data_IF_024590217608
#
_entry.id   IF_024590217608
#
_cell.length_a   1.000
_cell.length_b   1.000
_cell.length_c   1.000
_cell.angle_alpha   90.00
_cell.angle_beta   90.00
_cell.angle_gamma   90.00
#
_symmetry.space_group_name_H-M   'P 1'
#
loop_
_entity.id
_entity.type
_entity.pdbx_description
1 polymer ?
#
# COMPACT_ATOMS: atom_id res chain seq x y z
N UNK A 1 -21.72 -56.92 52.77
CA UNK A 1 -21.36 -57.63 52.08
C UNK A 1 -21.66 -56.80 50.78
N UNK A 2 -20.11 -56.57 49.82
CA UNK A 2 -19.87 -56.38 48.85
C UNK A 2 -21.06 -56.62 47.26
N UNK A 3 -21.00 -55.46 46.68
CA UNK A 3 -21.49 -55.36 45.17
C UNK A 3 -21.11 -54.36 44.87
N UNK A 4 -19.51 -53.73 44.09
CA UNK A 4 -18.86 -52.71 43.44
C UNK A 4 -19.58 -52.75 41.70
N UNK A 5 -20.13 -51.60 41.58
CA UNK A 5 -20.46 -51.47 40.16
C UNK A 5 -19.83 -50.69 39.82
N UNK A 6 -18.63 -51.07 38.76
CA UNK A 6 -17.93 -50.48 38.13
C UNK A 6 -18.74 -49.55 37.19
N UNK A 7 -19.19 -47.89 36.96
CA UNK A 7 -19.51 -47.43 35.84
C UNK A 7 -18.09 -47.30 35.11
N UNK A 8 -18.38 -47.96 33.74
CA UNK A 8 -18.34 -47.86 32.48
C UNK A 8 -18.36 -46.46 31.71
N UNK A 9 -17.71 -45.40 32.02
CA UNK A 9 -17.54 -43.74 31.35
C UNK A 9 -17.22 -44.20 29.84
N UNK A 10 -18.02 -44.78 29.27
CA UNK A 10 -18.18 -44.49 27.14
C UNK A 10 -17.55 -42.99 26.79
N UNK A 11 -16.78 -42.44 27.05
CA UNK A 11 -16.20 -41.21 26.34
C UNK A 11 -16.46 -41.36 24.80
N UNK A 12 -18.00 -40.83 24.42
CA UNK A 12 -17.91 -41.10 22.87
C UNK A 12 -17.24 -39.54 22.13
N UNK A 13 -15.80 -39.61 21.94
CA UNK A 13 -15.34 -38.65 21.01
C UNK A 13 -16.37 -38.06 19.45
N UNK A 14 -17.13 -37.15 19.68
CA UNK A 14 -17.55 -37.22 18.75
C UNK A 14 -16.74 -36.16 17.71
N UNK A 15 -16.15 -36.88 16.63
CA UNK A 15 -15.32 -36.24 15.73
C UNK A 15 -16.29 -35.81 14.54
N UNK A 16 -16.27 -34.43 14.94
CA UNK A 16 -16.90 -33.27 14.19
C UNK A 16 -16.50 -33.36 12.49
N UNK A 17 -17.19 -34.37 11.96
CA UNK A 17 -17.30 -34.38 10.72
C UNK A 17 -17.75 -33.25 10.10
N UNK A 18 -16.53 -32.34 9.32
CA UNK A 18 -17.27 -31.21 8.47
C UNK A 18 -17.79 -31.29 7.53
N UNK A 19 -18.95 -31.99 7.31
CA UNK A 19 -19.62 -31.98 5.91
C UNK A 19 -19.84 -31.09 5.18
N UNK A 20 -19.07 -31.28 3.98
CA UNK A 20 -19.67 -29.51 3.19
C UNK A 20 -20.88 -29.77 2.73
N UNK A 21 -21.72 -28.67 3.52
CA UNK A 21 -23.05 -29.12 3.24
C UNK A 21 -23.44 -28.11 1.61
N UNK A 22 -23.79 -28.59 0.70
CA UNK A 22 -24.25 -28.29 -0.38
C UNK A 22 -25.16 -26.92 -0.30
N UNK A 23 -24.98 -26.14 -1.25
CA UNK A 23 -25.71 -24.04 -1.48
C UNK A 23 -26.80 -24.28 -1.35
N UNK A 24 -27.56 -25.36 -1.63
CA UNK A 24 -28.49 -25.93 -1.80
C UNK A 24 -29.71 -25.80 -0.43
N UNK A 25 -29.07 -26.44 0.46
CA UNK A 25 -29.59 -26.53 1.78
C UNK A 25 -29.27 -25.37 2.94
N UNK A 26 -28.42 -24.14 2.71
CA UNK A 26 -28.42 -23.16 3.55
C UNK A 26 -29.54 -22.04 3.22
N UNK A 27 -30.13 -22.18 4.10
CA UNK A 27 -30.97 -20.84 4.42
C UNK A 27 -29.52 -19.59 4.29
N UNK A 28 -29.80 -19.10 3.46
CA UNK A 28 -28.65 -18.10 2.93
C UNK A 28 -29.66 -16.44 3.07
N UNK A 29 -29.58 -15.77 3.81
CA UNK A 29 -30.04 -14.32 3.85
C UNK A 29 -29.21 -13.34 2.43
N UNK A 30 -30.63 -13.23 1.65
CA UNK A 30 -29.62 -12.45 -0.02
C UNK A 30 -29.11 -11.08 0.60
N UNK A 31 -29.37 -10.73 1.95
CA UNK A 31 -28.84 -9.36 2.14
C UNK A 31 -27.40 -9.65 2.29
N UNK A 32 -26.82 -10.97 2.48
CA UNK A 32 -24.99 -11.00 3.02
C UNK A 32 -24.45 -11.01 1.82
N UNK A 33 -24.89 -11.26 0.25
CA UNK A 33 -24.47 -11.21 -1.16
C UNK A 33 -24.41 -9.92 -1.61
N UNK A 34 -25.59 -9.37 -1.52
CA UNK A 34 -26.74 -8.02 -2.30
C UNK A 34 -26.30 -6.64 -1.64
N UNK A 35 -26.06 -6.01 -2.53
CA UNK A 35 -26.63 -4.28 -1.97
C UNK A 35 -27.78 -4.47 -2.16
N UNK A 36 -28.48 -4.39 -2.94
CA UNK A 36 -29.95 -4.50 -3.16
C UNK A 36 -31.16 -5.29 -2.66
N UNK A 37 -32.01 -5.02 -2.07
CA UNK A 37 -33.34 -5.58 -1.57
C UNK A 37 -33.75 -6.73 -2.42
N UNK A 38 -33.92 -6.37 -3.80
CA UNK A 38 -34.75 -7.35 -4.72
C UNK A 38 -33.39 -7.62 -6.15
N UNK A 39 -32.34 -8.62 -6.23
CA UNK A 39 -31.68 -8.45 -6.87
C UNK A 39 -31.79 -9.23 -8.45
N UNK A 40 -31.92 -8.80 -9.41
CA UNK A 40 -32.03 -9.12 -10.70
C UNK A 40 -30.96 -10.21 -11.51
N UNK A 41 -31.13 -11.12 -12.41
CA UNK A 41 -30.32 -11.00 -13.35
C UNK A 41 -29.36 -10.77 -14.18
N UNK A 42 -29.79 -9.29 -14.50
CA UNK A 42 -29.48 -8.40 -14.98
C UNK A 42 -28.71 -7.26 -14.21
N UNK A 43 -28.90 -7.57 -13.30
CA UNK A 43 -28.80 -6.24 -12.06
C UNK A 43 -28.92 -7.00 -10.79
N UNK A 44 -27.62 -8.07 -10.70
CA UNK A 44 -28.22 -9.40 -9.42
C UNK A 44 -27.27 -7.67 -7.95
N UNK A 45 -26.45 -6.67 -8.12
CA UNK A 45 -26.10 -6.11 -6.94
C UNK A 45 -25.30 -6.79 -5.83
N UNK A 46 -24.27 -7.27 -6.76
CA UNK A 46 -23.39 -8.13 -5.61
C UNK A 46 -22.74 -7.23 -4.81
N UNK A 47 -22.49 -7.59 -3.55
CA UNK A 47 -21.66 -6.53 -3.02
C UNK A 47 -20.11 -7.16 -2.70
N UNK A 48 -19.30 -6.39 -3.31
CA UNK A 48 -17.75 -7.09 -3.38
C UNK A 48 -17.90 -7.92 -2.59
N UNK A 49 -17.09 -9.29 -3.13
CA UNK A 49 -17.20 -10.47 -2.28
C UNK A 49 -15.61 -9.67 -1.50
N UNK A 50 -15.57 -9.68 -0.38
CA UNK A 50 -14.63 -9.31 1.01
C UNK A 50 -13.22 -10.07 0.44
N UNK A 51 -13.69 -11.63 -0.30
CA UNK A 51 -11.95 -12.46 -0.54
C UNK A 51 -11.21 -11.19 -1.56
N UNK A 52 -11.51 -10.15 -2.15
CA UNK A 52 -10.62 -9.25 -2.76
C UNK A 52 -10.26 -8.19 -2.31
N UNK A 53 -10.91 -7.95 -1.15
CA UNK A 53 -10.06 -6.81 -0.23
C UNK A 53 -9.41 -7.75 1.33
N UNK A 54 -8.25 -8.18 0.80
CA UNK A 54 -7.48 -8.16 2.09
C UNK A 54 -7.59 -7.52 3.08
N UNK A 55 -8.05 -7.69 4.65
CA UNK A 55 -7.90 -7.02 5.89
C UNK A 55 -6.58 -6.80 5.54
N UNK A 56 -6.10 -5.65 5.24
CA UNK A 56 -4.51 -5.77 5.86
C UNK A 56 -3.91 -5.13 6.75
N UNK A 57 -3.73 -6.22 7.93
CA UNK A 57 -3.30 -6.70 9.17
C UNK A 57 -1.91 -6.90 7.99
N UNK A 58 -0.83 -5.43 7.80
CA UNK A 58 0.34 -5.30 7.88
C UNK A 58 1.69 -5.66 8.67
N UNK A 59 1.61 -7.21 7.83
CA UNK A 59 2.56 -7.95 8.57
C UNK A 59 3.78 -7.59 8.27
N UNK A 60 4.58 -7.36 9.03
CA UNK A 60 6.29 -7.40 8.54
C UNK A 60 6.71 -8.53 8.04
N UNK A 61 7.79 -8.79 6.87
CA UNK A 61 8.37 -9.73 6.93
C UNK A 61 9.13 -10.65 8.06
N UNK A 62 9.90 -9.72 9.23
CA UNK A 62 9.63 -10.22 10.12
C UNK A 62 9.36 -11.00 11.20
N UNK A 63 7.97 -10.79 10.95
CA UNK A 63 6.88 -12.06 11.86
C UNK A 63 7.18 -13.15 11.13
N UNK A 64 7.24 -13.71 9.89
CA UNK A 64 7.15 -14.74 9.28
C UNK A 64 7.94 -15.39 9.50
N UNK A 65 7.97 -17.23 9.09
CA UNK A 65 9.29 -18.12 9.31
C UNK A 65 10.38 -17.31 8.56
N UNK A 66 11.38 -18.04 9.05
CA UNK A 66 12.97 -17.81 8.49
C UNK A 66 13.01 -18.39 6.97
N UNK A 67 12.66 -19.88 7.22
CA UNK A 67 12.41 -20.97 6.37
C UNK A 67 11.25 -22.21 6.82
N UNK A 68 10.74 -22.32 5.70
CA UNK A 68 9.82 -23.31 5.58
C UNK A 68 10.51 -24.90 4.71
N UNK A 69 10.53 -25.95 5.46
CA UNK A 69 10.51 -26.95 4.43
C UNK A 69 8.83 -27.43 3.71
N UNK A 70 9.02 -27.60 3.02
CA UNK A 70 7.90 -28.18 1.41
C UNK A 70 8.37 -29.61 1.32
N UNK A 71 7.43 -30.77 2.63
CA UNK A 71 7.73 -31.93 2.56
C UNK A 71 5.82 -32.65 2.47
N UNK A 72 5.20 -31.64 2.45
CA UNK A 72 3.60 -32.22 2.31
C UNK A 72 3.28 -33.40 1.42
N UNK A 73 4.27 -32.76 -0.20
CA UNK A 73 3.64 -33.85 -1.16
C UNK A 73 4.85 -35.39 -1.48
N UNK A 74 5.63 -35.30 0.04
CA UNK A 74 6.55 -36.46 0.01
C UNK A 74 6.36 -37.89 -0.20
N UNK A 75 6.25 -38.45 -1.19
CA UNK A 75 6.51 -40.55 -1.22
C UNK A 75 7.85 -41.03 -0.65
N UNK A 76 6.96 -42.31 -0.69
CA UNK A 76 7.80 -43.18 0.32
C UNK A 76 9.98 -43.77 -1.01
N UNK A 77 9.53 -43.16 -2.48
CA UNK A 77 10.39 -42.98 -3.61
C UNK A 77 10.07 -41.92 -4.35
N UNK A 78 10.35 -40.77 -3.30
CA UNK A 78 10.78 -39.83 -4.31
C UNK A 78 12.52 -39.25 -4.94
N UNK A 79 12.63 -39.41 -6.44
CA UNK A 79 13.81 -38.50 -6.80
C UNK A 79 14.43 -37.80 -6.21
N UNK A 80 13.86 -36.81 -5.70
CA UNK A 80 14.25 -35.41 -5.40
C UNK A 80 14.10 -35.60 -4.11
N UNK A 81 14.42 -34.58 -3.03
CA UNK A 81 14.51 -33.88 -1.76
C UNK A 81 13.36 -32.98 -1.64
N UNK A 82 12.63 -33.03 -0.41
CA UNK A 82 12.07 -31.69 -0.24
C UNK A 82 12.68 -30.12 -0.38
N UNK A 83 12.02 -29.72 -0.68
CA UNK A 83 12.38 -27.95 -1.16
C UNK A 83 12.21 -27.09 0.35
N UNK A 84 13.48 -26.31 0.05
CA UNK A 84 13.73 -25.23 1.48
C UNK A 84 13.86 -24.06 1.15
N UNK A 85 12.39 -23.84 1.41
CA UNK A 85 12.12 -22.51 0.95
C UNK A 85 12.35 -21.22 1.89
N UNK A 86 13.18 -20.17 1.43
CA UNK A 86 13.51 -19.22 2.35
C UNK A 86 12.51 -18.11 2.50
N UNK A 87 11.32 -18.27 3.30
CA UNK A 87 10.45 -17.13 3.41
C UNK A 87 10.53 -15.47 4.06
N UNK A 88 11.35 -15.67 4.59
CA UNK A 88 12.23 -13.95 5.06
C UNK A 88 12.60 -13.74 3.97
N UNK A 89 13.72 -14.01 2.52
CA UNK A 89 14.28 -13.60 1.95
C UNK A 89 12.95 -13.13 0.82
N UNK A 90 11.98 -14.47 0.37
CA UNK A 90 10.68 -13.14 -0.60
C UNK A 90 10.28 -13.16 -0.28
N UNK A 91 9.33 -12.67 1.31
CA UNK A 91 8.95 -11.53 2.07
C UNK A 91 9.60 -10.47 1.69
N UNK A 92 10.52 -10.15 2.43
CA UNK A 92 11.44 -8.66 1.73
C UNK A 92 11.53 -8.46 0.55
N UNK A 93 12.10 -9.32 -0.51
CA UNK A 93 12.03 -8.86 -1.72
C UNK A 93 10.54 -8.15 -2.27
N UNK A 94 9.57 -9.25 -1.62
CA UNK A 94 8.17 -8.79 -2.47
C UNK A 94 7.50 -7.43 -1.83
N UNK A 95 8.07 -7.10 -1.19
CA UNK A 95 7.53 -5.68 -0.57
C UNK A 95 7.23 -4.25 -1.51
N UNK A 96 8.60 -4.46 -2.37
CA UNK A 96 8.30 -3.52 -3.63
C UNK A 96 7.18 -3.80 -4.71
N UNK A 97 7.15 -4.78 -5.07
CA UNK A 97 6.04 -5.66 -5.88
C UNK A 97 4.52 -5.91 -5.70
N UNK A 98 3.96 -5.82 -4.53
CA UNK A 98 2.78 -6.06 -3.91
C UNK A 98 3.02 -6.55 -2.51
N UNK A 99 3.91 -7.18 -2.02
CA UNK A 99 4.35 -7.55 -0.28
C UNK A 99 3.62 -8.82 -0.76
N UNK A 100 3.20 -9.39 0.60
CA UNK A 100 2.34 -10.64 0.69
C UNK A 100 1.25 -11.09 -0.55
N UNK A 101 0.49 -10.30 -1.23
CA UNK A 101 -0.47 -10.70 -1.79
C UNK A 101 0.40 -11.15 -3.62
N UNK A 102 1.63 -10.99 -3.94
CA UNK A 102 2.22 -11.32 -4.36
C UNK A 102 2.42 -13.01 -4.65
N UNK A 103 2.14 -13.57 -3.35
CA UNK A 103 2.11 -15.12 -3.08
C UNK A 103 0.80 -15.56 -2.81
N UNK A 104 0.46 -14.71 -1.92
CA UNK A 104 -0.77 -14.87 -1.09
C UNK A 104 -1.86 -14.48 -1.56
N UNK A 105 -3.25 -15.09 -2.54
CA UNK A 105 -4.02 -14.83 -2.70
C UNK A 105 -5.50 -15.45 -1.90
N UNK A 106 -6.17 -14.49 -1.85
CA UNK A 106 -7.80 -14.94 -1.05
C UNK A 106 -7.59 -15.71 0.57
N UNK A 107 -6.85 -14.81 1.06
CA UNK A 107 -6.44 -14.99 3.23
C UNK A 107 -7.34 -14.71 3.66
N UNK A 108 -8.32 -15.15 4.81
CA UNK A 108 -9.28 -14.35 5.18
C UNK A 108 -8.47 -13.67 6.31
N UNK A 109 -9.22 -12.39 6.74
CA UNK A 109 -8.97 -11.55 7.51
C UNK A 109 -8.36 -11.91 8.79
N UNK A 110 -6.57 -10.97 9.11
CA UNK A 110 -6.27 -10.61 9.95
C UNK A 110 -5.03 -12.07 9.91
N UNK A 111 -5.13 -13.14 9.04
CA UNK A 111 -4.25 -14.42 8.37
C UNK A 111 -3.91 -14.64 7.34
N UNK A 112 -2.78 -15.02 7.52
CA UNK A 112 -2.00 -15.58 5.66
C UNK A 112 -1.84 -17.22 6.21
N UNK A 113 -2.21 -17.48 4.81
CA UNK A 113 -2.70 -19.40 5.24
C UNK A 113 -1.51 -20.19 4.01
N UNK A 114 -1.20 -21.01 4.45
CA UNK A 114 -0.51 -21.66 3.52
C UNK A 114 -1.44 -22.04 2.53
N UNK A 115 -0.73 -22.72 1.54
CA UNK A 115 -1.38 -23.32 -0.01
C UNK A 115 -2.22 -24.64 0.15
N UNK A 116 -1.74 -25.16 1.22
CA UNK A 116 -2.69 -26.83 1.31
C UNK A 116 -4.05 -26.68 1.62
N UNK A 117 -3.88 -25.15 2.29
CA UNK A 117 -5.58 -25.04 3.03
C UNK A 117 -6.48 -25.41 2.17
N UNK A 118 -6.12 -24.82 0.68
CA UNK A 118 -7.01 -24.54 -0.22
C UNK A 118 -7.05 -25.48 -1.50
N UNK A 119 -5.51 -25.78 -1.48
CA UNK A 119 -5.35 -26.67 -2.72
C UNK A 119 -4.65 -28.58 -2.41
N UNK A 120 -5.73 -29.00 -3.06
CA UNK A 120 -5.53 -30.51 -2.91
C UNK A 120 -3.88 -31.23 -3.08
N UNK A 121 -3.63 -31.97 -2.36
CA UNK A 121 -2.61 -32.66 -2.30
C UNK A 121 -2.40 -33.82 -2.78
N UNK A 122 -3.87 -34.19 -3.86
CA UNK A 122 -4.11 -35.38 -4.54
C UNK A 122 -4.23 -34.22 -5.93
N UNK A 123 -4.00 -35.35 -6.86
CA UNK A 123 -3.55 -35.01 -8.19
C UNK A 123 -5.05 -34.47 -8.83
N UNK A 124 -5.62 -33.01 -9.28
CA UNK A 124 -6.58 -32.73 -9.42
C UNK A 124 -6.78 -32.18 -10.99
N UNK A 125 -6.95 -33.45 -11.88
CA UNK A 125 -7.13 -33.00 -13.72
C UNK A 125 -8.38 -32.00 -14.07
N UNK A 126 -9.65 -32.20 -13.51
CA UNK A 126 -10.96 -32.11 -13.96
C UNK A 126 -11.07 -30.76 -13.90
N UNK A 127 -10.78 -29.66 -12.86
CA UNK A 127 -10.85 -28.65 -12.82
C UNK A 127 -9.38 -27.99 -12.75
N UNK A 128 -8.66 -26.92 -13.58
CA UNK A 128 -7.75 -26.45 -13.55
C UNK A 128 -7.70 -24.98 -13.04
N UNK A 129 -8.94 -24.28 -12.76
CA UNK A 129 -9.17 -23.00 -12.38
C UNK A 129 -8.24 -22.73 -10.75
N UNK A 130 -8.49 -24.25 -10.54
CA UNK A 130 -7.49 -24.30 -8.49
C UNK A 130 -6.83 -25.79 -8.87
N UNK A 131 -5.71 -25.34 -9.33
CA UNK A 131 -4.87 -26.44 -9.31
C UNK A 131 -4.35 -26.99 -8.11
N UNK A 132 -3.93 -28.47 -7.87
CA UNK A 132 -3.66 -28.86 -6.81
C UNK A 132 -2.30 -28.37 -6.33
N UNK A 133 -2.19 -28.92 -5.09
CA UNK A 133 -1.03 -28.17 -4.66
C UNK A 133 0.19 -28.36 -5.33
N UNK A 134 0.58 -29.46 -6.05
CA UNK A 134 1.91 -29.80 -6.92
C UNK A 134 1.55 -28.30 -7.85
N UNK A 135 0.73 -28.22 -8.53
CA UNK A 135 0.79 -27.88 -9.68
C UNK A 135 0.73 -26.02 -8.99
N UNK A 136 0.27 -25.34 -8.21
CA UNK A 136 0.04 -24.74 -7.26
C UNK A 136 1.67 -23.89 -6.83
N UNK A 137 2.41 -25.13 -6.79
CA UNK A 137 4.00 -24.86 -6.46
C UNK A 137 4.28 -24.10 -7.37
N UNK A 138 4.78 -24.84 -8.27
CA UNK A 138 5.65 -24.89 -9.52
C UNK A 138 4.71 -24.08 -9.97
N UNK A 139 3.43 -23.47 -10.57
CA UNK A 139 3.06 -22.22 -11.26
C UNK A 139 3.37 -21.09 -10.56
N UNK A 140 3.42 -21.14 -9.04
CA UNK A 140 3.53 -19.75 -8.20
C UNK A 140 5.20 -19.37 -8.19
N UNK A 141 6.24 -20.13 -8.05
CA UNK A 141 7.81 -20.24 -8.01
C UNK A 141 8.32 -20.25 -9.45
N UNK A 142 8.13 -21.08 -10.12
CA UNK A 142 8.85 -21.37 -11.12
C UNK A 142 8.23 -19.90 -12.41
N UNK A 143 6.94 -19.34 -12.30
CA UNK A 143 6.68 -18.79 -13.17
C UNK A 143 7.07 -17.15 -12.89
N UNK A 144 7.19 -16.90 -11.52
CA UNK A 144 8.14 -15.31 -11.07
C UNK A 144 9.69 -15.80 -11.54
N UNK A 145 10.72 -17.15 -10.91
CA UNK A 145 11.77 -17.37 -11.55
C UNK A 145 12.34 -17.77 -12.99
N UNK A 146 11.44 -17.82 -13.88
CA UNK A 146 11.42 -17.55 -15.18
C UNK A 146 11.81 -16.95 -15.41
N UNK A 147 11.21 -15.17 -15.26
CA UNK A 147 11.83 -13.85 -15.27
C UNK A 147 13.24 -13.82 -15.36
N UNK A 148 13.69 -14.08 -14.20
CA UNK A 148 15.26 -13.52 -13.73
C UNK A 148 16.14 -14.64 -13.73
N UNK A 149 15.85 -16.15 -14.08
CA UNK A 149 16.93 -17.04 -14.12
C UNK A 149 17.08 -18.05 -15.10
N UNK A 150 17.85 -18.04 -15.56
CA UNK A 150 18.42 -19.09 -16.65
C UNK A 150 17.56 -20.73 -16.13
N UNK A 151 18.00 -20.99 -14.99
CA UNK A 151 18.48 -22.58 -14.40
C UNK A 151 16.61 -22.98 -14.73
N UNK A 152 15.94 -23.68 -15.51
CA UNK A 152 14.85 -24.47 -15.34
C UNK A 152 14.81 -25.67 -14.84
N UNK A 153 15.69 -26.39 -14.42
CA UNK A 153 16.14 -27.48 -13.83
C UNK A 153 15.52 -27.79 -12.63
N UNK A 154 15.23 -28.90 -12.19
CA UNK A 154 14.16 -30.01 -10.85
C UNK A 154 15.31 -29.20 -9.79
N UNK A 155 16.43 -29.62 -10.12
CA UNK A 155 17.34 -29.24 -9.01
C UNK A 155 18.03 -28.22 -8.76
N UNK A 156 17.08 -26.85 -9.42
CA UNK A 156 17.39 -25.38 -8.62
C UNK A 156 16.45 -25.58 -7.64
N UNK A 157 15.72 -26.28 -7.17
CA UNK A 157 14.44 -26.04 -6.10
C UNK A 157 15.06 -27.08 -5.26
N UNK A 158 15.13 -28.44 -5.88
CA UNK A 158 15.25 -30.11 -5.30
C UNK A 158 16.80 -30.40 -4.87
N UNK A 159 16.44 -31.14 -4.33
CA UNK A 159 18.26 -31.72 -4.13
C UNK A 159 17.67 -33.18 -4.93
N UNK A 160 18.78 -34.07 -5.56
CA UNK A 160 18.33 -35.24 -5.90
C UNK A 160 18.90 -36.04 -4.84
N UNK A 161 18.05 -36.78 -4.45
CA UNK A 161 18.10 -38.12 -3.38
C UNK A 161 19.40 -39.03 -3.55
N UNK A 162 20.08 -39.39 -4.99
CA UNK A 162 20.68 -39.95 -5.08
C UNK A 162 22.48 -39.00 -4.96
N UNK A 163 22.36 -37.88 -4.98
CA UNK A 163 23.08 -36.99 -4.04
C UNK A 163 23.17 -36.18 -2.75
N UNK A 164 22.76 -37.01 -2.29
CA UNK A 164 22.69 -36.49 -0.86
C UNK A 164 23.95 -36.89 0.01
N UNK A 165 24.97 -37.43 -0.77
CA UNK A 165 26.35 -36.76 0.10
C UNK A 165 27.18 -36.09 -0.44
N UNK A 166 26.75 -35.27 -2.03
CA UNK A 166 27.68 -34.34 -2.11
C UNK A 166 26.62 -32.81 -2.44
N UNK A 167 25.35 -32.62 -2.30
CA UNK A 167 25.41 -31.09 -2.31
C UNK A 167 24.17 -30.64 -0.79
N UNK A 168 25.53 -30.30 0.02
CA UNK A 168 24.75 -28.97 1.15
C UNK A 168 24.11 -28.00 0.70
N UNK A 169 22.87 -28.13 0.28
CA UNK A 169 22.28 -26.91 0.56
C UNK A 169 21.75 -26.52 2.03
N UNK A 170 23.10 -26.72 2.93
CA UNK A 170 22.83 -26.02 4.12
C UNK A 170 23.66 -24.25 4.58
N UNK A 171 23.21 -23.57 3.35
CA UNK A 171 23.11 -22.36 3.91
C UNK A 171 22.46 -22.07 4.74
N UNK A 172 22.77 -22.27 6.14
CA UNK A 172 21.75 -21.73 7.74
C UNK A 172 22.18 -20.21 7.68
N UNK A 173 20.82 -19.51 7.17
CA UNK A 173 20.73 -18.05 6.74
C UNK A 173 20.99 -17.59 8.40
N UNK A 174 22.10 -16.41 8.50
CA UNK A 174 22.77 -16.16 9.70
C UNK A 174 21.52 -15.62 9.95
N UNK A 175 20.87 -15.65 11.73
CA UNK A 175 19.98 -14.71 12.02
C UNK A 175 20.08 -13.32 11.87
N UNK A 176 20.43 -12.48 11.07
CA UNK A 176 20.54 -11.12 11.13
C UNK A 176 19.25 -10.16 10.52
N UNK A 177 19.02 -9.50 10.68
CA UNK A 177 18.08 -8.40 10.18
C UNK A 177 18.80 -7.97 9.20
N UNK A 178 17.73 -8.44 8.12
CA UNK A 178 17.49 -8.18 7.07
C UNK A 178 18.25 -9.47 5.86
N UNK A 179 17.57 -10.34 4.87
CA UNK A 179 18.60 -11.40 4.62
C UNK A 179 18.76 -10.43 2.48
N UNK A 180 18.29 -9.66 2.50
CA UNK A 180 18.29 -8.98 1.15
C UNK A 180 18.55 -7.78 1.45
N UNK A 181 19.12 -7.03 0.03
CA UNK A 181 20.11 -5.86 0.58
C UNK A 181 19.13 -4.74 0.60
N UNK A 182 19.22 -3.50 1.35
CA UNK A 182 18.08 -2.63 0.97
C UNK A 182 18.03 -1.50 0.12
N UNK A 183 16.91 -1.75 -0.75
CA UNK A 183 16.24 -0.97 -1.98
C UNK A 183 16.56 0.67 -1.45
N UNK A 184 17.42 1.08 -2.22
CA UNK A 184 17.50 2.59 -1.87
C UNK A 184 16.60 3.14 -2.35
N UNK A 185 15.82 3.99 -2.26
CA UNK A 185 15.13 4.59 -3.28
C UNK A 185 15.78 5.92 -3.73
N UNK A 186 16.13 6.96 -4.99
CA UNK A 186 16.63 7.62 -5.12
C UNK A 186 15.75 9.20 -4.38
N UNK A 187 15.87 10.02 -3.61
CA UNK A 187 15.63 11.44 -3.18
C UNK A 187 14.93 12.17 -4.41
N UNK A 188 15.38 12.33 -5.53
CA UNK A 188 15.06 13.31 -6.23
C UNK A 188 15.81 12.06 -8.10
N UNK A 189 14.61 12.37 -8.67
CA UNK A 189 14.84 12.15 -10.50
C UNK A 189 14.29 12.89 -11.13
N UNK A 190 14.76 13.03 -12.53
CA UNK A 190 14.96 14.35 -13.15
C UNK A 190 14.64 13.65 -14.91
N UNK A 191 13.77 13.75 -15.28
CA UNK A 191 13.02 13.64 -16.85
C UNK A 191 13.29 14.35 -17.92
N UNK A 192 14.11 14.07 -18.94
CA UNK A 192 13.97 15.09 -19.72
C UNK A 192 13.15 14.81 -21.13
N UNK A 193 12.68 15.79 -21.86
CA UNK A 193 11.75 15.83 -22.67
C UNK A 193 12.56 16.15 -23.95
N UNK A 194 12.48 15.49 -24.79
CA UNK A 194 13.24 15.43 -26.43
C UNK A 194 12.98 16.38 -26.81
N UNK A 195 11.79 17.36 -26.74
CA UNK A 195 11.33 18.45 -27.45
C UNK A 195 10.33 19.53 -26.28
N UNK A 196 10.30 20.70 -26.80
CA UNK A 196 9.27 21.76 -25.79
C UNK A 196 10.32 22.80 -25.35
N UNK A 197 9.70 23.93 -24.86
CA UNK A 197 10.09 25.19 -23.80
C UNK A 197 10.75 24.27 -22.51
N UNK A 198 9.67 23.53 -22.35
CA UNK A 198 8.75 23.34 -20.58
C UNK A 198 9.42 21.47 -20.60
N UNK A 199 11.17 21.42 -20.45
CA UNK A 199 11.58 20.01 -20.77
C UNK A 199 11.74 19.42 -19.90
N UNK A 200 12.00 19.58 -18.55
CA UNK A 200 12.06 19.20 -17.36
C UNK A 200 11.00 18.41 -16.71
N UNK A 201 10.84 17.48 -15.83
CA UNK A 201 9.68 16.60 -15.09
C UNK A 201 10.59 16.11 -13.87
N UNK A 202 10.18 16.65 -12.68
CA UNK A 202 10.87 16.60 -11.38
C UNK A 202 10.40 15.80 -10.68
N UNK A 203 10.55 14.23 -10.46
CA UNK A 203 10.55 13.26 -9.15
C UNK A 203 10.65 13.53 -7.87
N UNK A 204 10.27 13.31 -7.10
CA UNK A 204 10.61 13.45 -5.88
C UNK A 204 10.27 12.30 -4.90
N UNK A 205 11.14 11.02 -4.77
CA UNK A 205 10.36 9.54 -4.26
C UNK A 205 10.29 10.09 -2.40
N UNK A 206 10.62 10.85 -1.51
CA UNK A 206 10.76 11.43 -0.42
C UNK A 206 9.41 12.18 -0.29
N UNK A 207 9.04 13.03 -1.30
CA UNK A 207 7.68 13.90 -1.36
C UNK A 207 6.34 12.87 -1.27
N UNK A 208 6.74 11.83 -2.47
CA UNK A 208 5.78 10.80 -2.55
C UNK A 208 5.50 9.54 -1.48
N UNK A 209 6.48 8.98 -0.67
CA UNK A 209 6.32 8.22 0.01
C UNK A 209 6.68 8.90 1.48
N UNK A 210 7.14 9.68 1.64
CA UNK A 210 7.20 9.97 3.32
C UNK A 210 5.94 11.47 3.92
N UNK A 211 5.61 12.15 2.72
CA UNK A 211 5.09 13.61 2.79
C UNK A 211 3.23 12.99 1.70
N UNK A 212 2.88 12.58 1.05
CA UNK A 212 1.87 11.60 0.47
C UNK A 212 1.77 10.12 0.57
N UNK A 213 2.68 9.37 1.61
CA UNK A 213 2.09 8.65 2.37
C UNK A 213 2.43 7.11 1.28
N UNK A 214 2.67 7.39 0.12
CA UNK A 214 2.66 6.19 -1.03
C UNK A 214 3.04 4.89 -0.47
N UNK A 215 3.24 3.94 -0.60
CA UNK A 215 3.70 2.27 -0.74
C UNK A 215 4.26 2.30 -1.83
N UNK A 216 5.30 1.17 -1.92
CA UNK A 216 6.32 1.35 -2.75
C UNK A 216 5.57 0.84 -3.72
N UNK A 217 4.57 -0.33 -3.56
CA UNK A 217 3.40 -1.02 -4.38
C UNK A 217 2.54 0.21 -5.68
N UNK A 218 2.56 0.99 -4.46
CA UNK A 218 1.14 1.92 -5.73
C UNK A 218 1.85 2.14 -7.31
N UNK A 219 3.40 2.40 -7.09
CA UNK A 219 4.06 2.45 -8.05
C UNK A 219 4.73 1.12 -8.76
N UNK A 220 5.05 0.41 -8.21
CA UNK A 220 6.23 -0.79 -8.70
C UNK A 220 5.61 -1.80 -8.82
N UNK A 221 3.91 -2.00 -8.56
CA UNK A 221 3.14 -3.01 -8.57
C UNK A 221 4.02 -4.24 -9.49
N UNK A 222 3.93 -3.83 -10.61
CA UNK A 222 4.29 -3.94 -11.66
C UNK A 222 5.63 -4.94 -12.42
N UNK A 223 6.60 -4.10 -11.39
CA UNK A 223 8.33 -4.08 -11.15
C UNK A 223 8.50 -5.61 -10.89
N UNK A 224 9.25 -6.35 -11.65
CA UNK A 224 9.62 -7.84 -11.67
C UNK A 224 11.28 -7.50 -11.00
N UNK A 225 11.59 -8.36 -10.02
CA UNK A 225 12.68 -8.83 -9.72
C UNK A 225 13.92 -8.76 -10.69
N UNK A 226 13.84 -8.57 -12.05
CA UNK A 226 14.70 -8.38 -13.40
C UNK A 226 15.17 -7.06 -13.67
N UNK A 227 14.23 -6.44 -13.21
CA UNK A 227 14.58 -5.10 -12.92
C UNK A 227 16.17 -4.27 -12.78
N UNK A 228 16.20 -5.55 -11.68
CA UNK A 228 17.61 -5.07 -11.05
C UNK A 228 18.69 -5.59 -11.00
N UNK A 229 18.31 -7.64 -11.43
CA UNK A 229 18.83 -8.91 -11.45
C UNK A 229 18.98 -8.95 -12.36
N UNK A 230 18.63 -9.06 -13.77
CA UNK A 230 18.77 -9.46 -14.87
C UNK A 230 20.24 -9.38 -15.28
N UNK A 231 20.55 -10.70 -15.58
CA UNK A 231 22.30 -10.81 -16.22
C UNK A 231 22.74 -9.70 -17.27
N UNK A 232 21.78 -10.03 -18.60
CA UNK A 232 21.82 -9.01 -19.66
C UNK A 232 21.08 -7.65 -19.16
N UNK A 233 21.60 -6.70 -19.12
CA UNK A 233 20.82 -5.61 -18.80
C UNK A 233 19.96 -5.39 -20.30
N UNK A 234 18.73 -6.04 -20.05
CA UNK A 234 17.45 -5.99 -21.49
C UNK A 234 17.19 -4.38 -21.61
N UNK A 235 18.25 -3.70 -21.79
CA UNK A 235 18.29 -2.01 -22.30
C UNK A 235 17.73 -2.57 -23.80
N UNK A 236 16.84 -3.57 -23.91
CA UNK A 236 16.00 -3.12 -25.28
C UNK A 236 15.22 -1.62 -24.82
N UNK A 237 15.94 -0.94 -25.95
CA UNK A 237 15.79 0.35 -25.97
C UNK A 237 14.67 0.45 -26.15
N UNK A 238 13.27 0.24 -25.77
CA UNK A 238 12.08 0.30 -26.23
C UNK A 238 11.96 1.70 -26.46
N UNK A 239 11.58 2.47 -27.86
CA UNK A 239 10.65 3.83 -27.97
C UNK A 239 9.46 3.70 -27.27
N UNK A 240 9.82 3.82 -26.16
CA UNK A 240 8.83 4.00 -25.26
C UNK A 240 7.60 5.12 -25.71
N UNK A 241 5.88 4.84 -26.18
CA UNK A 241 5.11 5.79 -26.54
C UNK A 241 5.24 6.98 -25.54
N UNK A 242 4.20 8.20 -26.08
CA UNK A 242 4.23 9.43 -24.50
C UNK A 242 3.24 8.46 -23.91
N UNK A 243 2.07 7.93 -24.19
CA UNK A 243 1.28 7.02 -23.01
C UNK A 243 2.16 6.55 -22.00
N UNK A 244 2.83 5.16 -22.95
CA UNK A 244 3.98 4.50 -21.86
C UNK A 244 4.74 5.35 -21.17
N UNK A 245 5.39 6.91 -21.51
CA UNK A 245 5.98 7.26 -20.33
C UNK A 245 5.62 7.99 -19.17
N UNK A 246 3.80 8.25 -19.31
CA UNK A 246 3.11 9.14 -18.54
C UNK A 246 2.76 7.93 -17.27
N UNK A 247 2.46 6.74 -18.07
CA UNK A 247 1.44 5.21 -17.52
C UNK A 247 1.88 5.56 -15.80
N UNK A 248 2.93 6.03 -15.25
CA UNK A 248 3.44 5.55 -14.09
C UNK A 248 2.72 6.53 -13.09
N UNK A 249 2.68 8.11 -14.41
CA UNK A 249 2.21 8.71 -12.83
C UNK A 249 0.16 9.19 -13.42
N UNK A 250 -0.14 8.66 -14.01
CA UNK A 250 -1.43 8.75 -14.78
C UNK A 250 -2.29 7.67 -14.09
N UNK A 251 -1.78 7.29 -13.43
CA UNK A 251 -2.72 6.33 -11.80
C UNK A 251 -3.22 7.19 -10.98
N UNK A 252 -2.55 8.52 -10.40
CA UNK A 252 -3.04 9.41 -9.71
C UNK A 252 -2.94 10.69 -10.16
N UNK A 253 -2.28 11.42 -11.26
CA UNK A 253 -2.08 12.72 -11.95
C UNK A 253 -2.88 13.02 -13.25
N UNK A 254 -3.50 13.83 -13.96
CA UNK A 254 -3.91 13.88 -14.97
C UNK A 254 -2.88 14.23 -16.32
N UNK A 255 -2.23 13.22 -16.49
CA UNK A 255 -1.20 13.52 -17.13
C UNK A 255 -1.71 13.63 -18.82
N UNK A 256 -3.22 14.12 -19.25
CA UNK A 256 -3.87 14.14 -20.19
C UNK A 256 -4.30 15.39 -20.50
N UNK A 257 -4.32 16.24 -19.37
CA UNK A 257 -4.49 17.63 -19.80
C UNK A 257 -3.59 18.51 -18.81
N UNK A 258 -3.34 19.69 -18.99
CA UNK A 258 -2.19 20.40 -18.19
C UNK A 258 -0.94 20.33 -18.05
N UNK A 259 -0.22 20.12 -19.28
CA UNK A 259 1.40 19.72 -18.89
C UNK A 259 2.29 20.29 -18.36
N UNK A 260 1.77 21.67 -18.53
CA UNK A 260 2.56 22.56 -17.40
C UNK A 260 2.80 22.60 -16.11
N UNK A 261 1.73 21.38 -15.51
CA UNK A 261 1.99 21.23 -13.98
C UNK A 261 3.25 20.28 -13.23
N UNK A 262 3.19 19.65 -15.01
CA UNK A 262 4.69 18.49 -14.26
C UNK A 262 5.79 19.27 -15.58
N UNK A 263 5.56 19.79 -16.53
CA UNK A 263 6.99 20.07 -17.43
C UNK A 263 7.34 21.49 -16.89
N UNK A 264 8.52 21.78 -16.71
CA UNK A 264 8.91 23.04 -16.47
C UNK A 264 10.31 23.51 -17.12
N UNK A 265 10.53 24.60 -16.87
CA UNK A 265 11.94 25.32 -18.12
C UNK A 265 12.86 24.74 -17.00
N UNK A 266 12.87 24.49 -16.10
CA UNK A 266 14.09 24.23 -14.58
C UNK A 266 13.32 23.48 -13.88
N UNK A 267 14.40 22.55 -13.64
CA UNK A 267 14.42 21.40 -12.52
C UNK A 267 13.87 22.46 -11.05
N UNK A 268 12.67 21.76 -10.56
CA UNK A 268 12.22 22.35 -9.28
C UNK A 268 12.59 22.06 -8.14
N UNK A 269 11.99 22.13 -6.86
CA UNK A 269 12.80 22.02 -5.65
C UNK A 269 11.08 20.99 -5.03
N UNK A 270 11.26 20.43 -4.05
CA UNK A 270 9.96 19.92 -3.51
C UNK A 270 8.88 19.90 -3.74
N UNK A 271 7.55 19.37 -2.77
CA UNK A 271 6.41 20.20 -2.57
C UNK A 271 6.81 20.98 -1.19
N UNK A 272 5.91 22.20 -1.15
CA UNK A 272 5.86 23.13 -0.58
C UNK A 272 4.43 23.70 -0.34
N UNK A 273 3.94 23.52 1.14
CA UNK A 273 2.51 23.59 0.75
C UNK A 273 2.15 25.22 1.26
N UNK A 274 3.36 26.20 1.18
CA UNK A 274 2.97 27.58 1.58
C UNK A 274 3.43 27.95 -0.34
N UNK A 275 4.08 27.73 -0.73
CA UNK A 275 4.66 27.83 -2.27
C UNK A 275 3.40 27.67 -3.32
N UNK A 276 2.83 26.71 -3.08
CA UNK A 276 1.85 25.99 -3.42
C UNK A 276 0.08 26.44 -3.74
N UNK A 277 0.24 26.66 -2.07
CA UNK A 277 -1.11 26.84 -1.67
C UNK A 277 -1.19 28.34 -1.18
N UNK A 278 -0.38 29.06 -0.81
CA UNK A 278 -0.34 30.47 0.00
C UNK A 278 -0.44 29.55 1.64
N UNK A 279 -0.18 28.88 1.85
CA UNK A 279 -0.83 28.58 3.51
C UNK A 279 0.25 27.84 4.27
N UNK A 280 0.94 28.53 5.01
CA UNK A 280 2.38 28.07 6.13
C UNK A 280 2.13 27.29 6.93
N UNK A 281 2.20 25.95 6.47
CA UNK A 281 1.89 24.84 7.46
C UNK A 281 3.05 24.53 8.97
N UNK A 282 4.24 25.07 7.84
CA UNK A 282 6.04 24.67 8.40
C UNK A 282 5.60 24.93 9.65
N UNK A 283 5.06 25.88 10.32
CA UNK A 283 5.12 26.58 11.69
C UNK A 283 4.32 25.97 12.61
N UNK A 284 2.79 25.93 12.88
CA UNK A 284 2.35 25.53 13.91
C UNK A 284 1.79 24.00 13.37
N UNK A 285 1.36 23.93 12.13
CA UNK A 285 1.21 22.29 11.39
C UNK A 285 2.31 21.42 10.84
N UNK A 286 3.47 21.53 11.78
CA UNK A 286 4.47 20.86 11.24
C UNK A 286 4.41 19.31 11.90
N UNK A 287 3.96 19.19 12.74
CA UNK A 287 3.68 17.92 13.32
C UNK A 287 2.66 17.42 12.81
N UNK A 288 1.58 17.79 11.90
CA UNK A 288 0.43 17.59 11.93
C UNK A 288 0.79 16.19 10.23
N UNK A 289 0.11 15.23 10.07
CA UNK A 289 0.09 14.56 9.01
C UNK A 289 -0.97 15.27 8.05
N UNK A 290 -0.37 14.93 6.68
CA UNK A 290 -1.36 15.19 5.84
C UNK A 290 -3.17 15.29 6.03
N UNK A 291 -3.15 13.85 5.86
CA UNK A 291 -4.33 12.99 6.46
C UNK A 291 -5.18 13.61 7.58
N UNK A 292 -4.77 14.66 8.44
CA UNK A 292 -5.22 15.21 9.54
C UNK A 292 -6.80 15.97 9.09
N UNK A 293 -5.53 17.07 8.17
CA UNK A 293 -6.35 17.61 7.07
C UNK A 293 -7.74 16.82 5.81
N UNK A 294 -6.70 16.13 4.96
CA UNK A 294 -6.59 15.63 3.60
C UNK A 294 -7.53 14.51 3.76
N UNK A 295 -8.60 14.65 4.21
CA UNK A 295 -9.24 13.42 4.92
C UNK A 295 -9.54 12.19 3.29
N UNK A 296 -9.48 12.95 2.30
CA UNK A 296 -10.12 11.87 0.96
C UNK A 296 -8.71 11.26 0.58
N UNK A 297 -8.50 9.70 0.87
CA UNK A 297 -7.62 9.38 0.33
C UNK A 297 -6.98 9.10 -1.06
N UNK A 298 -5.63 9.62 -1.04
CA UNK A 298 -4.63 9.68 -2.39
C UNK A 298 -5.23 11.45 -2.76
N UNK A 299 -5.89 12.10 -1.98
CA UNK A 299 -6.23 13.28 -3.17
C UNK A 299 -6.10 14.42 -1.64
N UNK A 300 -5.27 15.61 -2.19
CA UNK A 300 -4.49 16.34 -1.71
C UNK A 300 -4.90 17.79 -1.82
N UNK A 301 -6.46 18.18 -2.82
CA UNK A 301 -6.91 18.99 -3.51
C UNK A 301 -7.92 19.44 -2.95
N UNK A 302 -8.41 20.39 -3.47
CA UNK A 302 -9.90 20.73 -3.53
C UNK A 302 -10.09 21.09 -1.49
N UNK A 303 -9.45 21.62 -0.84
CA UNK A 303 -9.44 22.16 0.77
C UNK A 303 -9.55 23.58 0.51
N UNK A 304 -10.57 24.31 1.20
CA UNK A 304 -10.50 25.58 1.21
C UNK A 304 -9.66 25.83 2.80
N UNK A 305 -8.74 27.02 2.47
CA UNK A 305 -8.09 27.56 3.50
C UNK A 305 -8.93 28.21 4.44
N UNK A 306 -10.23 27.96 5.05
CA UNK A 306 -11.05 27.92 5.54
C UNK A 306 -11.21 27.33 7.56
N UNK A 307 -11.10 28.17 8.66
CA UNK A 307 -10.43 27.30 9.68
C UNK A 307 -11.56 26.20 9.90
N UNK A 308 -12.96 26.06 9.40
CA UNK A 308 -13.49 24.88 9.39
C UNK A 308 -13.58 23.61 8.58
N UNK A 309 -12.95 24.20 7.63
CA UNK A 309 -12.31 22.53 6.79
C UNK A 309 -11.38 21.98 7.27
N UNK A 310 -10.75 22.51 8.60
CA UNK A 310 -9.61 21.88 8.87
C UNK A 310 -9.85 21.41 10.73
N UNK A 311 -10.44 22.54 11.18
CA UNK A 311 -11.03 22.78 12.53
C UNK A 311 -12.58 22.18 12.83
N UNK A 312 -13.10 21.36 12.52
CA UNK A 312 -14.35 20.96 12.53
C UNK A 312 -15.32 21.54 13.44
N UNK A 313 -14.86 22.00 14.73
CA UNK A 313 -15.52 22.36 15.72
C UNK A 313 -14.93 24.16 16.04
N UNK A 314 -14.81 24.44 14.84
CA UNK A 314 -14.05 26.16 14.91
C UNK A 314 -15.35 26.94 15.42
N UNK A 315 -15.19 27.74 16.72
CA UNK A 315 -16.11 28.82 16.67
C UNK A 315 -14.97 30.21 16.42
N UNK A 316 -15.73 31.19 15.63
CA UNK A 316 -15.50 32.44 15.90
C UNK A 316 -15.40 32.76 16.84
N UNK A 317 -14.54 33.85 16.76
CA UNK A 317 -13.82 34.50 18.40
C UNK A 317 -13.30 33.82 19.64
N UNK A 318 -13.32 32.41 19.16
CA UNK A 318 -12.34 31.70 19.88
C UNK A 318 -10.69 31.07 19.54
N UNK A 319 -10.55 31.72 18.63
CA UNK A 319 -9.22 31.73 17.39
C UNK A 319 -8.26 32.78 18.50
N UNK A 320 -7.28 32.26 19.09
CA UNK A 320 -6.06 33.38 19.59
C UNK A 320 -4.91 33.65 18.61
N UNK A 321 -5.42 35.31 18.73
CA UNK A 321 -4.47 35.69 17.83
C UNK A 321 -2.65 35.21 18.24
N UNK A 322 -2.37 35.65 19.69
CA UNK A 322 -1.55 35.13 19.91
C UNK A 322 -0.24 33.98 19.01
N UNK A 323 -1.24 33.08 18.41
CA UNK A 323 -0.59 31.82 17.42
C UNK A 323 0.25 32.43 16.11
N UNK A 324 -0.76 33.75 15.96
CA UNK A 324 0.05 34.40 14.72
C UNK A 324 0.79 35.46 15.19
N UNK A 325 0.98 35.33 16.16
CA UNK A 325 2.53 36.04 16.28
C UNK A 325 2.20 37.54 17.16
N UNK A 326 0.58 38.25 16.82
CA UNK A 326 -0.34 39.40 16.90
C UNK A 326 -1.10 39.36 18.01
N UNK A 327 -0.98 40.36 18.93
CA UNK A 327 -1.96 40.63 20.33
C UNK A 327 -2.25 41.77 19.64
N UNK A 328 -3.78 41.88 19.55
CA UNK A 328 -4.51 42.64 19.04
C UNK A 328 -5.32 43.41 20.42
N UNK A 329 -5.19 44.84 20.00
CA UNK A 329 -5.68 45.84 20.86
C UNK A 329 -6.83 45.64 21.15
N UNK A 330 -7.66 45.84 22.26
CA UNK A 330 -8.95 45.97 22.99
C UNK A 330 -9.91 45.99 22.03
N UNK A 331 -9.92 47.16 20.48
CA UNK A 331 -10.67 47.53 19.43
C UNK A 331 -10.75 46.29 18.94
N UNK A 332 -9.60 46.07 18.06
CA UNK A 332 -9.63 44.77 16.91
C UNK A 332 -10.11 43.58 17.47
N UNK A 333 -9.67 43.52 19.07
CA UNK A 333 -10.01 42.18 19.38
C UNK A 333 -11.80 42.01 19.14
N UNK A 334 -12.53 42.92 19.22
CA UNK A 334 -14.06 43.15 19.62
C UNK A 334 -14.09 42.42 17.96
N UNK A 335 -13.63 42.96 17.20
CA UNK A 335 -14.22 43.20 15.36
C UNK A 335 -14.20 41.63 14.59
N UNK A 336 -15.46 41.37 14.02
CA UNK A 336 -15.35 39.98 13.31
C UNK A 336 -14.41 39.60 12.21
N UNK A 337 -14.16 38.56 12.32
CA UNK A 337 -13.21 38.08 11.38
C UNK A 337 -13.05 38.49 9.98
N UNK A 338 -14.31 38.91 9.41
CA UNK A 338 -14.83 38.49 8.18
C UNK A 338 -14.00 40.12 7.80
N UNK A 339 -14.60 40.66 8.75
CA UNK A 339 -14.30 42.65 8.18
C UNK A 339 -12.85 42.94 8.00
N UNK A 340 -11.45 42.10 8.55
CA UNK A 340 -10.45 41.99 8.40
C UNK A 340 -10.13 40.77 7.08
N UNK A 341 -10.86 40.03 7.62
CA UNK A 341 -10.07 38.87 6.61
C UNK A 341 -11.44 38.72 5.55
N UNK A 342 -11.73 39.47 4.65
CA UNK A 342 -12.49 39.45 3.64
C UNK A 342 -12.54 38.67 2.44
N UNK A 343 -11.42 37.91 2.45
CA UNK A 343 -11.40 36.52 1.12
C UNK A 343 -11.78 35.74 1.78
N UNK A 344 -11.55 35.24 3.23
CA UNK A 344 -11.64 33.85 3.63
C UNK A 344 -10.55 32.95 3.89
N UNK A 345 -9.88 33.46 3.38
CA UNK A 345 -8.53 32.67 3.31
C UNK A 345 -7.18 33.08 4.22
N UNK A 346 -8.01 33.72 5.49
CA UNK A 346 -7.00 34.04 6.42
C UNK A 346 -5.40 34.74 6.61
N UNK A 347 -4.81 35.17 5.06
CA UNK A 347 -3.48 34.83 4.85
C UNK A 347 -3.00 36.57 5.19
N UNK A 348 -4.25 37.15 5.12
CA UNK A 348 -3.62 39.07 5.24
C UNK A 348 -5.24 39.54 5.45
N UNK A 349 -5.13 40.52 6.54
CA UNK A 349 -6.42 41.53 6.74
C UNK A 349 -6.23 42.20 5.85
N UNK A 350 -7.34 42.88 5.33
CA UNK A 350 -7.78 44.75 4.50
C UNK A 350 -7.83 45.65 6.13
N UNK A 351 -7.18 46.88 5.84
CA UNK A 351 -6.98 47.84 6.75
C UNK A 351 -7.70 48.66 6.26
N UNK A 352 -7.63 48.59 4.82
CA UNK A 352 -8.90 50.29 3.78
C UNK A 352 -9.98 50.19 3.90
N UNK A 353 -10.59 48.91 4.24
CA UNK A 353 -12.31 49.31 4.66
C UNK A 353 -12.78 50.08 5.89
N UNK A 354 -11.77 50.39 6.77
CA UNK A 354 -12.32 51.63 7.56
C UNK A 354 -11.25 52.55 8.33
N UNK A 355 -9.71 52.43 7.31
CA UNK A 355 -8.74 53.31 7.44
C UNK A 355 -8.34 53.69 6.25
N UNK A 356 -8.59 55.04 5.99
CA UNK A 356 -8.30 55.39 4.28
C UNK A 356 -6.23 55.87 4.33
N UNK A 357 -5.62 55.47 5.45
CA UNK A 357 -4.55 55.78 5.63
C UNK A 357 -3.21 54.44 6.03
N UNK A 358 -4.00 53.27 6.45
CA UNK A 358 -3.09 52.38 7.35
C UNK A 358 -3.49 51.07 6.27
N UNK A 359 -2.01 50.59 6.41
CA UNK A 359 -2.39 48.96 5.67
C UNK A 359 -1.23 48.08 6.35
N UNK A 360 -1.92 46.47 6.02
CA UNK A 360 -0.66 45.70 6.85
C UNK A 360 -0.18 45.25 5.69
N UNK A 361 1.33 45.08 6.01
CA UNK A 361 1.59 44.30 7.66
C UNK A 361 2.50 45.91 7.69
N UNK A 362 2.48 47.27 7.41
CA UNK A 362 2.95 48.78 7.70
C UNK A 362 2.28 48.93 9.38
N UNK A 363 1.41 48.76 9.12
CA UNK A 363 0.46 49.10 10.38
C UNK A 363 -0.17 47.85 11.20
N UNK A 364 0.34 47.52 12.53
CA UNK A 364 -0.67 46.43 12.89
C UNK A 364 -1.81 46.51 13.62
N UNK A 365 -2.48 45.75 13.76
CA UNK A 365 -3.86 45.90 14.43
C UNK A 365 -3.79 45.76 15.88
N UNK A 366 -2.43 46.24 17.03
CA UNK A 366 -1.97 45.63 17.94
C UNK A 366 -0.55 45.44 18.21
N UNK A 367 -0.16 44.63 19.05
CA UNK A 367 2.04 44.43 18.95
C UNK A 367 1.49 43.25 18.84
N UNK A 368 2.87 43.04 17.99
CA UNK A 368 3.44 42.17 17.80
C UNK A 368 3.89 41.23 18.83
N UNK A 369 4.45 39.84 18.64
CA UNK A 369 5.01 38.92 19.92
C UNK A 369 6.09 38.32 19.39
N UNK A 370 7.00 37.50 20.11
CA UNK A 370 8.37 37.36 19.51
C UNK A 370 7.83 35.56 19.35
#
# INVERSE_FOLDING_TARGET
MKKILFYLSIILFSTALYSQQKHSDIKVDCSFCHSCENPTKNEPCIKDCPRHTMITVHHSPSEGPLEIKIDILKKEKDLYSPVIFSHRAHSEMSQMGGGCSMCHHYNPPGRVVACKECHDVNRQRADLRKPDLNGAYHRQCIDCHKLWSDDKGCTYCHAKNSDSGKNKITKTVPKKDRIHPEVIAPNKVVYNAKSGKNKFVTFYHNDHTNLFSLECKDCHKDESCVKCHAKEKIIKKQNKTLNQKHQLCSSCHDTAKNCNNCHMEKVTEGFNHKIKTGFDISKFHAALKCRDCHKKPKSFTGLKGTCSNCHQEFKAGTFDHRKAKLVLDEIHAEIDCSDCHTNANYQKPTCENCHDDKSFPANLPGKKIK
#
